data_IF_384076861159
#
_entry.id   IF_384076861159
#
_cell.length_a   1.000
_cell.length_b   1.000
_cell.length_c   1.000
_cell.angle_alpha   90.00
_cell.angle_beta   90.00
_cell.angle_gamma   90.00
#
_symmetry.space_group_name_H-M   'P 1'
#
loop_
_entity.id
_entity.type
_entity.pdbx_description
1 polymer ?
#
# COMPACT_ATOMS: atom_id res chain seq x y z
N UNK A 1 0.47 -11.60 3.07
CA UNK A 1 1.65 -11.41 1.74
C UNK A 1 1.44 -13.06 1.29
N UNK A 2 0.87 -12.95 -0.02
CA UNK A 2 0.54 -14.27 -0.99
C UNK A 2 1.90 -15.08 -1.25
N UNK A 3 3.31 -14.49 -1.51
CA UNK A 3 4.13 -15.17 -1.80
C UNK A 3 4.84 -16.18 -0.38
N UNK A 4 4.54 -16.19 0.90
CA UNK A 4 4.66 -16.97 1.86
C UNK A 4 4.13 -18.59 1.46
N UNK A 5 2.84 -18.67 0.89
CA UNK A 5 2.04 -19.56 0.92
C UNK A 5 2.08 -20.10 -0.20
N UNK A 6 2.68 -21.31 -1.28
CA UNK A 6 2.38 -22.38 -2.75
C UNK A 6 0.82 -22.43 -2.08
N UNK A 7 -0.23 -22.84 -1.72
CA UNK A 7 -1.55 -22.53 -1.51
C UNK A 7 -2.59 -21.49 -2.29
N UNK A 8 -2.00 -20.18 -1.52
CA UNK A 8 -2.67 -19.20 -2.14
C UNK A 8 -2.08 -18.61 -3.29
N UNK A 9 -0.66 -18.47 -3.50
CA UNK A 9 -0.43 -18.32 -4.92
C UNK A 9 -0.99 -19.13 -6.17
N UNK A 10 -1.40 -20.32 -5.69
CA UNK A 10 -1.87 -21.46 -6.81
C UNK A 10 -3.55 -20.83 -6.66
N UNK A 11 -4.02 -20.73 -5.78
CA UNK A 11 -5.32 -20.28 -5.52
C UNK A 11 -5.51 -18.52 -6.25
N UNK A 12 -5.00 -17.55 -6.19
CA UNK A 12 -4.50 -16.60 -6.94
C UNK A 12 -4.65 -16.57 -8.34
N UNK A 13 -3.61 -17.63 -9.06
CA UNK A 13 -3.16 -17.43 -9.99
C UNK A 13 -4.45 -18.33 -10.95
N UNK A 14 -5.11 -19.62 -10.49
CA UNK A 14 -6.30 -19.79 -10.79
C UNK A 14 -7.78 -19.00 -10.69
N UNK A 15 -7.75 -18.07 -10.08
CA UNK A 15 -8.72 -16.66 -9.99
C UNK A 15 -8.31 -15.94 -11.34
N UNK A 16 -7.06 -15.48 -11.14
CA UNK A 16 -6.86 -14.67 -12.57
C UNK A 16 -6.71 -15.09 -14.04
N UNK A 17 -6.37 -16.19 -13.88
CA UNK A 17 -7.10 -17.44 -15.28
C UNK A 17 -8.52 -17.04 -15.63
N UNK A 18 -8.67 -17.42 -14.43
CA UNK A 18 -10.70 -17.75 -14.54
C UNK A 18 -11.15 -15.94 -15.02
N UNK A 19 -10.90 -15.25 -14.54
CA UNK A 19 -11.28 -13.63 -14.31
C UNK A 19 -11.13 -13.24 -15.66
N UNK A 20 -9.53 -13.49 -16.34
CA UNK A 20 -9.55 -13.08 -17.51
C UNK A 20 -10.58 -13.70 -18.57
N UNK A 21 -10.38 -14.71 -18.62
CA UNK A 21 -11.16 -16.02 -19.58
C UNK A 21 -12.59 -16.95 -19.00
N UNK A 22 -12.92 -16.05 -18.50
CA UNK A 22 -14.72 -16.53 -18.00
C UNK A 22 -15.67 -15.88 -18.97
N UNK A 23 -16.71 -17.03 -19.25
CA UNK A 23 -17.20 -18.08 -18.30
C UNK A 23 -16.23 -19.11 -18.38
N UNK A 24 -16.12 -19.78 -20.03
CA UNK A 24 -15.85 -20.64 -20.25
C UNK A 24 -14.83 -21.16 -20.29
N UNK A 25 -14.08 -22.00 -19.64
CA UNK A 25 -12.52 -22.47 -19.22
C UNK A 25 -11.91 -23.63 -18.67
N UNK A 26 -11.41 -24.04 -19.39
CA UNK A 26 -10.94 -25.85 -18.91
C UNK A 26 -10.41 -25.77 -18.24
N UNK A 27 -10.51 -26.94 -16.58
CA UNK A 27 -9.52 -27.03 -15.75
C UNK A 27 -7.99 -27.80 -16.57
N UNK A 28 -7.74 -27.95 -17.47
CA UNK A 28 -6.85 -28.74 -18.83
C UNK A 28 -6.51 -27.35 -18.36
N UNK A 29 -6.65 -26.56 -19.52
CA UNK A 29 -6.00 -25.50 -19.75
C UNK A 29 -5.66 -24.50 -18.39
N UNK A 30 -6.34 -24.51 -17.93
CA UNK A 30 -5.68 -23.74 -16.27
C UNK A 30 -4.68 -24.14 -15.57
N UNK A 31 -4.54 -25.62 -15.49
CA UNK A 31 -3.57 -26.61 -15.51
C UNK A 31 -2.17 -25.98 -16.40
N UNK A 32 -2.68 -26.41 -17.40
CA UNK A 32 -1.27 -26.07 -18.19
C UNK A 32 -0.29 -24.72 -18.34
N UNK A 33 -1.49 -23.61 -18.24
CA UNK A 33 -1.05 -22.41 -17.99
C UNK A 33 -0.30 -22.16 -16.76
N UNK A 34 -0.77 -22.79 -15.45
CA UNK A 34 -0.02 -22.23 -14.30
C UNK A 34 1.09 -23.40 -14.11
N UNK A 35 1.08 -24.73 -14.21
CA UNK A 35 1.99 -25.77 -14.47
C UNK A 35 1.33 -26.86 -13.16
N UNK A 36 0.57 -27.01 -13.04
CA UNK A 36 0.18 -27.99 -11.97
C UNK A 36 -0.48 -29.42 -12.53
N UNK A 37 -1.41 -29.75 -11.60
CA UNK A 37 -1.78 -31.18 -12.71
C UNK A 37 -3.45 -30.79 -12.10
N UNK A 38 -4.18 -31.11 -13.61
CA UNK A 38 -6.08 -30.80 -13.36
C UNK A 38 -6.75 -31.05 -12.26
N UNK A 39 -5.98 -32.28 -12.00
CA UNK A 39 -6.48 -32.80 -10.22
C UNK A 39 -6.29 -31.78 -9.33
N UNK A 40 -4.95 -31.16 -9.18
CA UNK A 40 -5.12 -29.74 -8.33
C UNK A 40 -5.55 -28.59 -8.28
N UNK A 41 -5.89 -28.86 -9.83
CA UNK A 41 -6.68 -27.32 -10.29
C UNK A 41 -8.11 -27.64 -9.47
N UNK A 42 -8.25 -28.74 -9.17
CA UNK A 42 -10.15 -29.30 -9.45
C UNK A 42 -9.83 -29.18 -7.99
N UNK A 43 -8.86 -29.50 -6.72
CA UNK A 43 -9.25 -29.43 -5.80
C UNK A 43 -9.29 -27.83 -5.27
N UNK A 44 -8.51 -27.27 -5.61
CA UNK A 44 -7.88 -25.55 -5.49
C UNK A 44 -9.37 -25.01 -5.98
N UNK A 45 -10.26 -25.22 -6.88
CA UNK A 45 -11.48 -25.07 -7.60
C UNK A 45 -12.40 -24.70 -6.43
N UNK A 46 -12.78 -26.59 -5.55
CA UNK A 46 -13.87 -26.31 -4.51
C UNK A 46 -13.03 -25.89 -3.31
N UNK A 47 -11.78 -25.26 -2.94
CA UNK A 47 -11.84 -24.75 -2.01
C UNK A 47 -12.06 -23.44 -2.41
N UNK A 48 -12.08 -22.56 -3.34
CA UNK A 48 -12.46 -21.34 -3.90
C UNK A 48 -14.28 -21.25 -4.07
N UNK A 49 -14.56 -22.45 -4.43
CA UNK A 49 -16.20 -22.43 -4.37
C UNK A 49 -16.37 -22.14 -2.91
N UNK A 50 -15.69 -22.63 -1.67
CA UNK A 50 -16.20 -23.17 -0.56
C UNK A 50 -16.03 -21.61 0.33
N UNK A 51 -14.68 -21.05 -0.10
CA UNK A 51 -14.48 -19.52 0.10
C UNK A 51 -15.33 -18.56 -0.34
N UNK A 52 -16.14 -19.10 -1.39
CA UNK A 52 -17.49 -18.04 -1.97
C UNK A 52 -16.43 -16.82 -2.68
N UNK A 53 -15.82 -17.32 -3.53
CA UNK A 53 -14.65 -16.28 -4.46
C UNK A 53 -14.88 -16.81 -6.00
N UNK A 54 -15.83 -17.82 -6.03
CA UNK A 54 -15.75 -18.72 -6.89
C UNK A 54 -17.41 -19.04 -7.21
N UNK A 55 -18.22 -19.33 -7.78
CA UNK A 55 -19.29 -19.69 -8.59
C UNK A 55 -18.93 -20.96 -9.59
N UNK A 56 -19.22 -21.97 -9.87
CA UNK A 56 -18.90 -23.25 -11.04
C UNK A 56 -20.17 -23.70 -11.10
N UNK A 57 -20.46 -23.98 -12.78
CA UNK A 57 -21.67 -24.50 -13.07
C UNK A 57 -20.34 -25.72 -13.89
N UNK A 58 -19.98 -26.88 -13.16
CA UNK A 58 -19.77 -27.64 -13.72
C UNK A 58 -18.38 -27.73 -14.02
N UNK A 59 -17.35 -28.32 -14.56
CA UNK A 59 -15.49 -28.40 -15.19
C UNK A 59 -15.61 -27.23 -16.65
N UNK A 60 -16.28 -26.63 -16.45
CA UNK A 60 -15.97 -25.83 -18.15
C UNK A 60 -16.42 -24.84 -17.76
N UNK A 61 -17.29 -23.75 -16.64
CA UNK A 61 -18.14 -22.86 -16.44
C UNK A 61 -17.96 -22.54 -15.30
N UNK A 62 -16.97 -21.24 -15.41
CA UNK A 62 -16.69 -20.54 -14.17
C UNK A 62 -16.71 -19.12 -14.23
N UNK A 63 -17.12 -18.36 -13.33
CA UNK A 63 -17.87 -17.42 -12.96
C UNK A 63 -16.70 -16.77 -11.34
N UNK A 64 -15.89 -15.57 -11.75
CA UNK A 64 -15.83 -15.41 -10.55
C UNK A 64 -16.52 -14.28 -9.98
N UNK A 65 -16.83 -14.50 -8.43
CA UNK A 65 -17.77 -13.75 -7.53
C UNK A 65 -17.12 -12.35 -7.25
N UNK A 66 -17.81 -11.33 -6.82
CA UNK A 66 -17.49 -10.27 -6.13
C UNK A 66 -16.08 -10.16 -5.56
N UNK A 67 -16.59 -11.01 -4.52
CA UNK A 67 -15.33 -11.24 -3.24
C UNK A 67 -14.62 -11.57 -3.80
N UNK A 68 -14.51 -12.60 -5.10
CA UNK A 68 -12.88 -13.33 -6.13
C UNK A 68 -12.59 -11.99 -6.05
N UNK A 69 -13.27 -10.82 -7.06
CA UNK A 69 -12.83 -10.00 -7.61
C UNK A 69 -11.94 -8.85 -6.31
N UNK A 70 -12.16 -8.89 -5.47
CA UNK A 70 -11.71 -7.70 -4.38
C UNK A 70 -10.83 -8.52 -3.98
N UNK A 71 -10.68 -9.76 -4.11
CA UNK A 71 -9.39 -10.95 -3.25
C UNK A 71 -8.22 -10.61 -3.96
N UNK A 72 -8.90 -10.71 -5.41
CA UNK A 72 -7.71 -10.87 -6.45
C UNK A 72 -6.99 -9.19 -6.50
N UNK A 73 -7.83 -8.73 -6.18
CA UNK A 73 -7.46 -6.85 -6.59
C UNK A 73 -6.34 -6.72 -5.35
N UNK A 74 -6.85 -7.21 -3.94
CA UNK A 74 -5.77 -6.86 -2.90
C UNK A 74 -4.59 -7.68 -3.11
N UNK A 75 -4.53 -8.88 -3.76
CA UNK A 75 -3.59 -9.41 -3.56
C UNK A 75 -2.34 -9.29 -4.46
N UNK A 76 -2.98 -8.73 -5.86
CA UNK A 76 -2.00 -8.21 -7.21
C UNK A 76 -1.52 -6.44 -5.94
N UNK A 77 -2.21 -6.07 -5.62
CA UNK A 77 -1.57 -5.02 -5.15
C UNK A 77 -0.32 -5.48 -3.69
N UNK A 78 -0.60 -6.27 -3.43
CA UNK A 78 0.63 -6.78 -1.81
C UNK A 78 1.26 -6.74 -2.68
N UNK A 79 1.45 -8.10 -4.39
CA UNK A 79 2.36 -8.37 -4.96
C UNK A 79 3.03 -7.06 -5.94
N UNK A 80 2.10 -6.34 -5.89
CA UNK A 80 2.72 -5.11 -6.79
C UNK A 80 3.73 -3.93 -5.66
N UNK A 81 3.50 -4.54 -4.39
CA UNK A 81 4.29 -3.30 -3.10
C UNK A 81 5.32 -4.60 -3.00
N UNK A 82 5.37 -5.73 -3.20
CA UNK A 82 6.39 -6.16 -2.93
C UNK A 82 7.04 -6.07 -3.88
N UNK A 83 6.77 -5.91 -5.14
CA UNK A 83 7.81 -6.02 -6.18
C UNK A 83 8.95 -4.68 -6.32
N UNK A 84 7.74 -3.31 -6.17
CA UNK A 84 8.45 -2.09 -5.96
C UNK A 84 9.44 -2.45 -4.88
N UNK A 85 8.95 -2.46 -3.67
CA UNK A 85 10.26 -2.29 -2.51
C UNK A 85 11.32 -3.25 -2.68
N UNK A 86 10.97 -4.59 -3.26
CA UNK A 86 12.26 -5.23 -3.43
C UNK A 86 12.58 -4.40 -5.05
N UNK A 87 12.21 -3.78 -6.02
CA UNK A 87 13.14 -3.11 -7.14
C UNK A 87 13.72 -1.81 -6.61
N UNK A 88 13.10 -0.91 -5.48
CA UNK A 88 13.78 0.47 -5.13
C UNK A 88 14.33 0.23 -4.15
N UNK A 89 14.42 -0.75 -3.16
CA UNK A 89 14.96 -0.55 -1.75
C UNK A 89 15.69 -1.84 -1.56
N UNK A 90 15.66 -3.17 -2.53
CA UNK A 90 16.52 -4.49 -2.47
C UNK A 90 17.39 -4.68 -3.23
N UNK A 91 16.72 -4.04 -4.78
CA UNK A 91 17.84 -4.85 -5.68
C UNK A 91 18.23 -2.97 -6.63
N UNK A 92 17.74 -2.05 -6.03
CA UNK A 92 18.80 -0.96 -6.16
C UNK A 92 19.71 -0.90 -5.76
N UNK A 93 19.99 -1.40 -4.67
CA UNK A 93 21.24 -1.13 -3.57
C UNK A 93 21.57 -3.22 -3.00
N UNK A 94 22.04 -4.41 -4.16
CA UNK A 94 22.71 -5.13 -4.02
C UNK A 94 23.88 -4.51 -3.73
N UNK A 95 24.05 -4.64 -2.18
CA UNK A 95 24.22 -5.41 -1.04
C UNK A 95 23.88 -4.76 0.12
N UNK A 96 23.25 -3.91 0.34
CA UNK A 96 23.45 -2.78 1.36
C UNK A 96 22.35 -1.93 1.63
N UNK A 97 21.31 -2.42 2.60
CA UNK A 97 20.05 -1.55 2.92
C UNK A 97 21.05 -0.49 3.92
N UNK A 98 20.45 0.99 3.41
CA UNK A 98 21.00 1.97 4.54
C UNK A 98 19.87 2.31 5.21
N UNK A 99 20.15 2.78 6.82
CA UNK A 99 19.31 2.52 7.90
C UNK A 99 19.46 3.55 9.03
N UNK A 100 19.05 4.47 9.37
CA UNK A 100 19.15 5.13 10.85
C UNK A 100 19.97 4.16 12.18
N UNK A 101 20.93 4.30 12.68
CA UNK A 101 20.89 3.76 13.90
C UNK A 101 20.60 4.29 15.08
N UNK A 102 19.92 3.71 15.87
CA UNK A 102 19.00 3.83 17.30
C UNK A 102 20.18 3.76 18.61
N UNK A 103 21.12 3.45 18.44
CA UNK A 103 22.13 3.14 19.21
C UNK A 103 23.94 3.30 18.36
N UNK A 104 24.72 3.45 19.21
CA UNK A 104 25.97 2.79 18.85
C UNK A 104 26.12 1.77 17.98
N UNK A 105 26.74 1.67 17.15
CA UNK A 105 27.22 0.28 16.28
C UNK A 105 28.19 0.10 15.87
N UNK A 106 29.56 -0.71 15.90
CA UNK A 106 30.68 -0.84 15.53
C UNK A 106 30.37 -2.01 14.05
N UNK A 107 31.09 -1.66 13.00
CA UNK A 107 31.02 -2.73 11.69
C UNK A 107 31.35 -4.39 11.77
N UNK A 108 30.30 -4.96 11.72
CA UNK A 108 30.31 -6.32 11.91
C UNK A 108 29.34 -6.81 12.69
N UNK A 109 28.46 -5.65 13.66
CA UNK A 109 27.49 -5.86 14.55
C UNK A 109 26.19 -6.57 13.97
N UNK A 110 25.83 -7.82 14.64
CA UNK A 110 24.51 -8.17 14.24
C UNK A 110 23.44 -7.07 14.41
N UNK A 111 22.48 -6.73 13.77
CA UNK A 111 21.40 -5.85 14.12
C UNK A 111 20.16 -6.52 13.37
N UNK A 112 18.91 -5.87 14.48
CA UNK A 112 17.42 -6.15 13.69
C UNK A 112 17.27 -5.10 13.03
N UNK A 113 16.71 -4.97 11.67
CA UNK A 113 15.87 -3.87 10.75
C UNK A 113 14.35 -3.52 11.73
N UNK A 114 14.15 -2.19 11.40
CA UNK A 114 12.33 -1.82 11.32
C UNK A 114 11.99 -0.74 10.92
N UNK A 115 10.71 -0.72 9.86
CA UNK A 115 10.20 0.68 9.48
C UNK A 115 9.80 1.16 10.67
N UNK A 116 9.73 2.59 10.74
CA UNK A 116 9.41 3.46 11.86
C UNK A 116 9.07 5.04 10.87
N UNK A 117 8.32 5.50 10.72
CA UNK A 117 7.79 6.68 10.14
C UNK A 117 8.49 6.99 8.94
N UNK A 118 8.10 5.86 7.84
CA UNK A 118 8.55 5.53 6.79
C UNK A 118 10.24 5.34 6.34
N UNK A 119 10.87 5.40 7.64
CA UNK A 119 12.37 5.27 7.28
C UNK A 119 12.64 3.87 7.75
N UNK A 120 13.55 3.18 7.66
CA UNK A 120 14.46 1.85 7.94
C UNK A 120 15.29 1.93 9.21
N UNK A 121 15.41 1.86 10.58
CA UNK A 121 16.17 2.06 11.95
C UNK A 121 16.76 0.82 11.57
N UNK A 122 17.81 0.86 11.98
CA UNK A 122 19.18 -0.55 12.51
C UNK A 122 18.79 -0.34 14.41
N UNK A 123 18.66 -1.73 14.87
CA UNK A 123 18.18 -1.48 15.98
C UNK A 123 18.09 -3.24 17.03
N UNK A 124 17.88 -3.64 18.23
CA UNK A 124 17.96 -4.56 18.57
C UNK A 124 16.36 -5.48 17.83
N UNK A 125 15.44 -4.76 17.81
CA UNK A 125 14.04 -5.00 17.73
C UNK A 125 13.90 -5.17 16.50
N UNK A 126 13.34 -6.26 15.77
CA UNK A 126 12.98 -6.28 14.41
C UNK A 126 12.64 -7.55 13.71
N UNK A 127 12.45 -7.58 12.95
CA UNK A 127 11.98 -8.64 11.83
C UNK A 127 12.77 -9.20 10.88
N UNK A 128 14.01 -8.43 10.34
CA UNK A 128 14.72 -8.82 9.57
C UNK A 128 16.06 -8.17 10.12
N UNK A 129 17.07 -9.55 10.02
CA UNK A 129 18.36 -9.69 10.80
C UNK A 129 19.45 -9.10 9.70
N UNK A 130 20.75 -8.36 9.95
CA UNK A 130 21.53 -7.94 8.99
C UNK A 130 22.80 -7.95 9.94
N UNK A 131 23.79 -7.63 8.87
CA UNK A 131 25.20 -7.30 9.73
C UNK A 131 25.41 -6.04 9.22
N UNK A 132 25.86 -5.37 10.01
CA UNK A 132 26.76 -3.73 10.01
C UNK A 132 28.36 -3.40 8.68
N UNK A 133 28.02 -3.07 8.12
CA UNK A 133 29.19 -2.64 7.10
C UNK A 133 29.76 -1.38 7.76
N UNK A 134 29.65 -0.59 8.19
CA UNK A 134 30.37 0.80 8.73
C UNK A 134 29.93 0.93 10.31
N UNK A 135 30.78 1.65 10.74
CA UNK A 135 30.81 1.90 12.37
C UNK A 135 29.40 3.20 12.06
N UNK A 136 28.32 3.67 13.31
CA UNK A 136 27.65 4.32 13.32
C UNK A 136 27.38 4.97 14.69
N UNK A 137 27.12 5.84 15.01
CA UNK A 137 26.46 6.74 16.62
C UNK A 137 24.64 6.87 16.36
N UNK A 138 23.84 7.44 17.28
CA UNK A 138 22.82 6.84 17.21
C UNK A 138 22.24 8.46 16.49
N UNK A 139 21.27 8.27 15.59
CA UNK A 139 20.99 8.79 14.72
C UNK A 139 21.80 8.81 13.54
N UNK A 140 22.38 8.50 13.19
CA UNK A 140 23.51 8.18 11.69
C UNK A 140 23.12 7.16 11.02
N UNK A 141 23.38 7.61 9.43
CA UNK A 141 23.05 6.55 8.46
C UNK A 141 24.41 5.55 8.70
N UNK A 142 23.95 3.70 8.59
CA UNK A 142 24.51 2.50 8.88
C UNK A 142 24.09 2.00 7.63
N UNK A 143 25.15 1.28 7.19
CA UNK A 143 25.26 0.00 5.88
C UNK A 143 24.52 -0.71 6.72
N UNK A 144 23.49 -1.93 5.98
CA UNK A 144 23.61 -3.08 6.55
C UNK A 144 23.38 -4.76 5.60
N UNK A 145 23.96 -5.81 5.52
CA UNK A 145 24.50 -6.50 4.33
C UNK A 145 23.64 -7.62 5.11
N UNK A 146 24.02 -8.86 4.20
CA UNK A 146 23.57 -10.57 4.94
C UNK A 146 21.90 -9.79 5.03
N UNK A 147 21.46 -9.22 4.79
CA UNK A 147 19.65 -9.34 5.39
C UNK A 147 19.18 -10.62 4.92
N UNK A 148 18.26 -10.95 6.17
CA UNK A 148 17.39 -11.99 6.19
C UNK A 148 16.79 -11.87 7.09
N UNK A 149 15.06 -12.06 6.39
CA UNK A 149 13.36 -11.97 7.10
C UNK A 149 12.97 -10.82 5.48
N UNK A 150 11.85 -10.55 5.83
CA UNK A 150 11.12 -9.94 5.06
C UNK A 150 10.69 -8.39 6.52
N UNK A 151 10.95 -7.40 5.60
CA UNK A 151 10.52 -5.94 6.48
C UNK A 151 8.84 -6.35 6.16
N UNK A 152 8.16 -6.15 7.32
CA UNK A 152 6.69 -5.81 7.38
C UNK A 152 6.43 -4.20 7.25
N UNK A 153 5.16 -3.90 6.44
CA UNK A 153 4.57 -2.58 6.17
C UNK A 153 3.47 -2.97 6.89
N UNK A 154 3.25 -1.77 8.36
CA UNK A 154 1.81 -1.48 8.77
C UNK A 154 0.91 -1.62 7.60
N UNK A 155 -0.69 -1.49 7.60
CA UNK A 155 -1.80 -0.99 6.85
C UNK A 155 -1.32 0.10 6.61
N UNK A 156 -1.70 1.19 5.58
CA UNK A 156 -1.50 2.26 5.16
C UNK A 156 -3.19 2.78 4.91
N UNK A 157 -3.63 3.59 5.48
CA UNK A 157 -5.03 4.25 5.18
C UNK A 157 -4.74 5.84 5.31
N UNK A 158 -5.43 5.73 3.73
CA UNK A 158 -5.13 7.27 2.66
C UNK A 158 -6.52 7.80 2.90
N UNK A 159 -6.64 9.06 3.29
CA UNK A 159 -7.50 9.80 3.94
C UNK A 159 -7.55 11.07 2.97
N UNK A 160 -9.07 11.35 2.10
CA UNK A 160 -8.76 12.40 1.23
C UNK A 160 -10.12 13.46 1.58
N UNK A 161 -9.77 14.21 2.03
CA UNK A 161 -10.51 15.71 2.31
C UNK A 161 -10.74 16.34 1.35
N UNK A 162 -11.82 16.08 0.79
CA UNK A 162 -12.25 17.49 -0.24
C UNK A 162 -12.71 18.59 0.76
N UNK A 163 -11.92 20.27 -0.35
CA UNK A 163 -12.45 21.39 0.05
C UNK A 163 -12.95 21.81 -0.93
N UNK A 164 -13.71 22.79 -0.98
CA UNK A 164 -14.69 23.69 -1.71
C UNK A 164 -13.85 24.64 -2.58
N UNK A 165 -13.96 24.77 -3.81
CA UNK A 165 -13.18 25.95 -4.36
C UNK A 165 -13.90 27.09 -3.95
N UNK A 166 -12.88 28.27 -3.86
CA UNK A 166 -13.29 29.51 -3.47
C UNK A 166 -14.27 30.44 -4.28
N UNK A 167 -15.19 30.09 -5.69
CA UNK A 167 -16.28 30.46 -5.56
C UNK A 167 -17.59 29.67 -5.20
N UNK A 168 -17.19 28.79 -4.79
CA UNK A 168 -18.60 28.42 -3.80
C UNK A 168 -17.63 28.03 -2.25
N UNK A 169 -17.18 29.27 -1.94
CA UNK A 169 -17.06 29.76 -1.07
C UNK A 169 -15.07 29.16 -0.19
N UNK A 170 -14.70 28.32 -0.91
CA UNK A 170 -13.47 27.82 -0.23
C UNK A 170 -13.12 27.52 0.71
N UNK A 171 -11.64 27.32 1.35
CA UNK A 171 -11.50 27.57 2.95
C UNK A 171 -12.89 27.80 4.02
N UNK A 172 -13.69 29.10 3.27
CA UNK A 172 -14.68 29.32 4.85
C UNK A 172 -15.76 28.80 4.63
N UNK A 173 -16.10 27.52 3.71
CA UNK A 173 -17.46 26.88 3.65
C UNK A 173 -16.80 25.42 4.43
N UNK A 174 -15.25 25.18 4.91
CA UNK A 174 -14.53 24.05 5.56
C UNK A 174 -15.40 23.62 6.51
N UNK A 175 -15.63 22.77 7.04
CA UNK A 175 -15.90 21.65 8.81
C UNK A 175 -14.45 21.50 8.99
N UNK A 176 -13.94 22.70 10.07
CA UNK A 176 -13.00 22.79 10.60
C UNK A 176 -12.80 21.97 11.33
N UNK A 177 -14.01 21.20 12.19
CA UNK A 177 -13.57 20.63 13.36
C UNK A 177 -13.49 19.07 13.03
N UNK A 178 -14.24 18.66 11.66
CA UNK A 178 -14.08 17.41 10.86
C UNK A 178 -12.76 17.23 10.31
N UNK A 179 -12.34 18.63 9.81
CA UNK A 179 -11.14 18.83 9.19
C UNK A 179 -10.33 18.10 10.22
N UNK A 180 -9.99 18.77 11.42
CA UNK A 180 -9.13 18.45 12.74
C UNK A 180 -9.39 17.15 13.72
N UNK A 181 -10.48 17.06 13.03
CA UNK A 181 -10.50 15.43 14.14
C UNK A 181 -9.56 14.42 12.76
N UNK A 182 -10.09 14.73 11.78
CA UNK A 182 -9.39 13.59 10.57
C UNK A 182 -7.95 13.76 10.12
N UNK A 183 -7.33 14.70 10.76
CA UNK A 183 -6.14 14.70 10.61
C UNK A 183 -5.17 14.15 12.32
N UNK A 184 -5.91 14.26 13.07
CA UNK A 184 -5.02 13.24 14.37
C UNK A 184 -4.74 11.97 13.63
N UNK A 185 -3.24 11.93 13.99
CA UNK A 185 -2.80 10.68 13.98
C UNK A 185 -2.50 10.62 12.28
N UNK A 186 -2.40 11.06 12.01
CA UNK A 186 -1.85 11.34 10.40
C UNK A 186 -0.16 11.76 10.14
N UNK A 187 0.63 10.91 10.03
CA UNK A 187 1.88 11.22 10.01
C UNK A 187 2.29 11.90 9.03
N UNK A 188 1.55 12.19 7.97
CA UNK A 188 1.93 12.45 6.38
C UNK A 188 0.65 13.29 6.05
N UNK A 189 0.70 14.25 5.85
CA UNK A 189 0.00 15.27 5.34
C UNK A 189 -0.23 16.10 4.30
N UNK A 190 -0.77 15.85 2.95
CA UNK A 190 -0.37 16.40 2.18
C UNK A 190 -1.65 17.78 0.97
N UNK A 191 -1.32 18.65 0.75
CA UNK A 191 -2.01 19.77 0.57
C UNK A 191 -2.21 19.88 -0.93
N UNK A 192 -3.95 19.82 -1.57
CA UNK A 192 -3.58 19.76 -2.86
C UNK A 192 -4.48 21.10 -3.11
N UNK A 193 -3.96 21.99 -3.62
CA UNK A 193 -5.05 23.58 -3.89
C UNK A 193 -4.85 24.70 -2.76
N UNK A 194 -4.56 26.00 -3.46
CA UNK A 194 -4.44 27.50 -2.09
C UNK A 194 -5.65 27.04 -1.09
N UNK A 195 -6.65 26.34 -1.29
CA UNK A 195 -8.07 26.28 -0.42
C UNK A 195 -7.70 25.28 0.57
N UNK A 196 -7.23 24.17 0.51
CA UNK A 196 -6.33 23.14 1.11
C UNK A 196 -5.44 23.47 1.60
N UNK A 197 -4.21 24.25 1.34
CA UNK A 197 -3.52 24.89 2.19
C UNK A 197 -4.28 26.26 3.87
N UNK A 198 -4.52 26.48 3.05
CA UNK A 198 -5.84 27.60 3.62
C UNK A 198 -6.52 27.02 4.93
N UNK A 199 -7.30 25.91 4.31
CA UNK A 199 -8.12 25.25 5.35
C UNK A 199 -7.48 24.21 6.62
N UNK A 200 -5.88 23.78 6.19
CA UNK A 200 -5.23 23.54 6.94
C UNK A 200 -4.31 24.21 7.89
N UNK A 201 -4.17 25.76 7.60
CA UNK A 201 -3.38 26.83 7.94
C UNK A 201 -4.84 27.10 9.50
N UNK A 202 -5.99 27.33 8.95
CA UNK A 202 -7.00 27.82 9.72
C UNK A 202 -6.85 26.77 11.50
N UNK A 203 -6.60 25.26 11.07
CA UNK A 203 -6.20 24.48 12.28
C UNK A 203 -5.35 24.23 12.82
N UNK A 204 -4.02 25.19 12.45
CA UNK A 204 -3.03 25.46 12.72
C UNK A 204 -1.75 23.83 12.24
N UNK A 205 -2.44 23.54 11.02
CA UNK A 205 -1.59 22.13 10.78
C UNK A 205 -1.09 22.84 9.56
N UNK A 206 0.75 22.52 9.52
CA UNK A 206 1.39 22.99 8.21
C UNK A 206 1.40 21.74 7.49
N UNK A 207 0.96 21.31 6.19
CA UNK A 207 1.53 20.37 5.27
C UNK A 207 2.77 19.61 5.00
N UNK A 208 3.38 18.72 5.03
CA UNK A 208 4.22 18.23 4.90
C UNK A 208 4.80 18.45 3.35
N UNK A 209 3.59 18.72 2.30
CA UNK A 209 3.63 18.48 1.23
C UNK A 209 2.62 19.51 0.48
N UNK A 210 3.58 19.99 -0.97
CA UNK A 210 2.22 21.19 -1.58
C UNK A 210 2.47 20.81 -2.84
N UNK A 211 3.32 20.58 -3.50
CA UNK A 211 3.98 20.13 -4.96
C UNK A 211 4.22 19.18 -5.01
N UNK A 212 4.01 18.52 -5.97
CA UNK A 212 4.29 17.21 -5.86
C UNK A 212 3.47 16.01 -4.89
N UNK A 213 2.36 16.46 -4.75
CA UNK A 213 1.49 15.67 -3.98
C UNK A 213 1.09 14.41 -3.96
N UNK A 214 0.51 14.37 -5.32
CA UNK A 214 0.20 12.93 -5.88
C UNK A 214 1.07 11.92 -5.59
N UNK A 215 2.35 12.29 -6.22
CA UNK A 215 3.36 11.01 -6.11
C UNK A 215 4.26 10.88 -5.25
N UNK A 216 4.19 11.62 -3.99
CA UNK A 216 4.49 11.92 -2.67
C UNK A 216 3.60 10.93 -2.12
N UNK A 217 2.33 11.32 -2.06
CA UNK A 217 1.54 10.35 -1.02
C UNK A 217 1.43 8.64 -1.46
N UNK A 218 1.79 8.57 -2.84
CA UNK A 218 2.20 7.18 -3.35
C UNK A 218 3.18 6.88 -2.98
N UNK A 219 4.52 7.59 -2.49
CA UNK A 219 5.31 6.93 -2.45
C UNK A 219 5.55 6.99 -0.42
N UNK A 220 5.24 7.90 0.20
CA UNK A 220 5.17 7.92 1.79
C UNK A 220 3.84 6.18 1.79
N UNK A 221 3.22 6.00 1.32
CA UNK A 221 2.12 5.04 1.22
C UNK A 221 2.70 3.67 1.09
N UNK A 222 4.24 3.25 -0.13
CA UNK A 222 4.68 2.18 -0.10
C UNK A 222 6.00 2.25 1.23
N UNK A 223 6.06 3.46 1.87
CA UNK A 223 7.02 3.25 2.56
C UNK A 223 5.98 3.46 4.13
N UNK A 224 5.04 3.10 3.78
CA UNK A 224 3.93 2.29 4.85
C UNK A 224 3.47 3.50 5.84
N UNK A 225 3.55 4.33 5.19
CA UNK A 225 2.75 6.37 6.29
C UNK A 225 1.65 6.41 5.48
N UNK A 226 0.21 6.29 6.79
CA UNK A 226 -0.65 6.81 6.71
C UNK A 226 -0.79 8.14 6.32
N UNK A 227 -1.57 8.47 5.33
CA UNK A 227 -1.97 9.69 4.93
C UNK A 227 -3.32 10.72 5.05
N UNK A 228 -3.23 11.86 5.24
CA UNK A 228 -4.41 12.94 4.77
C UNK A 228 -4.16 13.68 3.39
N UNK A 229 -5.06 13.55 2.60
CA UNK A 229 -4.71 14.62 1.47
C UNK A 229 -5.53 15.58 1.90
N UNK A 230 -5.39 16.81 1.98
CA UNK A 230 -6.51 18.04 1.70
C UNK A 230 -6.58 18.46 0.55
N UNK A 231 -7.85 18.26 -0.69
CA UNK A 231 -7.32 18.12 -2.08
C UNK A 231 -9.02 19.74 -2.06
N UNK A 232 -8.47 20.47 -3.43
CA UNK A 232 -9.80 21.03 -3.78
C UNK A 232 -10.45 20.06 -4.70
N UNK A 233 -12.26 19.91 -4.60
CA UNK A 233 -12.72 18.96 -5.61
C UNK A 233 -11.98 18.52 -7.01
N UNK A 234 -11.82 19.56 -7.36
CA UNK A 234 -10.95 19.11 -9.35
C UNK A 234 -10.00 18.34 -9.39
N UNK A 235 -9.21 18.55 -7.94
CA UNK A 235 -7.77 17.49 -7.93
C UNK A 235 -8.01 16.48 -7.66
N UNK A 236 -9.37 16.08 -6.93
CA UNK A 236 -9.59 15.08 -6.64
C UNK A 236 -9.22 13.56 -7.42
N UNK A 237 -9.91 13.91 -8.80
CA UNK A 237 -10.28 12.63 -9.70
C UNK A 237 -8.88 12.49 -10.05
N UNK A 238 -7.99 13.45 -10.55
CA UNK A 238 -6.40 12.93 -10.86
C UNK A 238 -5.84 12.46 -9.65
N UNK A 239 -5.91 12.53 -8.25
CA UNK A 239 -5.47 11.79 -7.48
C UNK A 239 -5.89 10.43 -7.04
N UNK A 240 -7.42 10.23 -7.31
CA UNK A 240 -8.26 9.10 -7.32
C UNK A 240 -7.48 7.98 -8.53
N UNK A 241 -7.34 8.54 -9.63
CA UNK A 241 -7.19 7.60 -11.03
C UNK A 241 -5.54 7.12 -10.50
N UNK A 242 -4.49 8.28 -9.89
CA UNK A 242 -3.28 8.24 -8.92
C UNK A 242 -2.88 6.72 -8.35
N UNK A 243 -3.96 6.70 -7.31
CA UNK A 243 -3.96 6.07 -5.99
C UNK A 243 -4.22 4.48 -6.62
N UNK A 244 -5.41 4.78 -7.29
CA UNK A 244 -5.85 3.27 -8.06
C UNK A 244 -5.20 3.04 -8.95
N UNK A 245 -4.10 3.04 -9.83
CA UNK A 245 -3.09 2.86 -10.81
C UNK A 245 -1.74 1.98 -9.67
N UNK A 246 -1.37 2.53 -8.52
CA UNK A 246 -0.93 1.97 -7.29
C UNK A 246 -1.69 0.99 -6.82
N UNK A 247 -3.20 0.72 -7.23
CA UNK A 247 -4.00 -0.12 -6.16
C UNK A 247 -3.66 0.44 -4.33
N UNK A 248 -3.71 1.52 -4.30
CA UNK A 248 -3.66 2.10 -3.22
C UNK A 248 -5.05 2.15 -2.49
N UNK A 249 -5.60 1.40 -1.39
CA UNK A 249 -7.03 2.00 -0.56
C UNK A 249 -6.99 3.69 -0.39
N UNK A 250 -8.06 3.91 -0.65
CA UNK A 250 -8.60 5.22 0.25
C UNK A 250 -9.60 5.50 0.28
N UNK A 251 -9.89 6.63 1.18
CA UNK A 251 -11.55 7.17 1.94
C UNK A 251 -11.49 8.42 1.45
N UNK A 252 -12.72 8.95 0.81
CA UNK A 252 -12.92 10.05 0.58
C UNK A 252 -14.31 10.77 1.45
N UNK A 253 -13.79 12.07 1.94
CA UNK A 253 -14.33 12.97 2.46
C UNK A 253 -14.82 14.08 2.37
N UNK A 254 -16.06 14.29 2.21
CA UNK A 254 -16.14 15.89 1.91
C UNK A 254 -16.47 16.98 3.24
N UNK A 255 -16.02 18.30 3.33
CA UNK A 255 -15.89 19.02 4.29
C UNK A 255 -16.50 20.01 3.44
N UNK A 256 -17.27 20.49 2.95
CA UNK A 256 -17.96 21.11 2.49
C UNK A 256 -19.12 20.77 3.71
N UNK A 257 -19.32 22.27 4.30
CA UNK A 257 -20.35 22.55 5.37
C UNK A 257 -21.43 22.28 4.43
N UNK A 258 -22.48 21.33 4.92
CA UNK A 258 -23.86 21.40 4.37
C UNK A 258 -25.15 22.31 4.60
N UNK A 259 -25.46 23.38 3.67
CA UNK A 259 -25.91 24.57 3.90
C UNK A 259 -26.65 24.60 4.93
N UNK A 260 -26.72 25.46 6.51
CA UNK A 260 -27.60 25.79 7.43
C UNK A 260 -28.93 26.70 6.40
#
# INVERSE_FOLDING_TARGET
MILRSKKEITKFQILVEIAGHQPDVMQKEIASRIGITPQAVSEYIKDLVREGFLYSDGRVRYRVTKSGVEWVLERAIELKKYAHFVMEDIVSHVSVATAIARKRFSRGDAVSLMMENGLLYAGEDGFVTGITISDADDGEDVGVTDLKGMIGFPPVNITICKVPRVEKGGSRSVDYEMLKERSQNKPYIAAIGVEALVSLRKISIQPNILFGAKESVVEAAFHGLSSLVVSVDEEVPGLLNRLESEGLNYEVIDLGKSGA
#
